data_IF_865349467973
#
_entry.id   IF_865349467973
#
_cell.length_a   1.000
_cell.length_b   1.000
_cell.length_c   1.000
_cell.angle_alpha   90.00
_cell.angle_beta   90.00
_cell.angle_gamma   90.00
#
_symmetry.space_group_name_H-M   'P 1'
#
loop_
_entity.id
_entity.type
_entity.pdbx_description
1 polymer ?
#
# COMPACT_ATOMS: atom_id res chain seq x y z
N UNK A 1 -1.71 34.12 36.83
CA UNK A 1 -0.67 34.32 35.22
C UNK A 1 -0.74 33.20 34.08
N UNK A 2 -1.71 33.75 32.60
CA UNK A 2 -1.73 32.97 31.92
C UNK A 2 -1.09 31.99 31.30
N UNK A 3 -1.05 30.84 31.46
CA UNK A 3 -0.01 29.81 30.94
C UNK A 3 -0.35 29.64 29.31
N UNK A 4 0.68 29.39 28.87
CA UNK A 4 0.35 29.20 27.00
C UNK A 4 0.18 27.33 27.06
N UNK A 5 -0.55 26.79 26.58
CA UNK A 5 -0.76 25.80 26.34
C UNK A 5 -0.38 25.07 24.92
N UNK A 6 0.84 24.97 24.47
CA UNK A 6 0.96 24.41 23.35
C UNK A 6 1.38 23.41 23.74
N UNK A 7 0.48 22.65 22.07
CA UNK A 7 0.61 21.42 22.10
C UNK A 7 0.78 21.10 20.08
N UNK A 8 1.77 19.61 20.27
CA UNK A 8 1.91 19.43 18.98
C UNK A 8 0.79 18.79 18.21
N UNK A 9 0.00 19.38 17.08
CA UNK A 9 -0.40 18.70 16.14
C UNK A 9 0.48 17.96 15.76
N UNK A 10 0.06 16.00 15.28
CA UNK A 10 0.74 15.05 14.99
C UNK A 10 0.02 15.38 13.44
N UNK A 11 0.17 14.74 12.38
CA UNK A 11 -0.26 14.84 10.84
C UNK A 11 -0.62 16.41 10.40
N UNK A 12 0.51 16.64 9.82
CA UNK A 12 -0.41 17.71 8.88
C UNK A 12 -0.47 17.67 7.52
N UNK A 13 -2.22 17.02 7.80
CA UNK A 13 -3.12 16.88 6.58
C UNK A 13 -3.87 18.55 6.14
N UNK A 14 -3.46 18.83 4.93
CA UNK A 14 -3.77 19.71 4.57
C UNK A 14 -5.45 20.39 5.36
N UNK A 15 -6.40 19.28 5.23
CA UNK A 15 -8.26 19.43 5.74
C UNK A 15 -7.66 19.74 6.93
N UNK A 16 -6.76 19.09 7.74
CA UNK A 16 -6.77 18.97 9.26
C UNK A 16 -6.75 20.50 10.16
N UNK A 17 -5.24 20.85 9.10
CA UNK A 17 -4.30 22.29 9.59
C UNK A 17 -5.41 23.45 9.33
N UNK A 18 -6.48 23.09 8.02
CA UNK A 18 -7.61 24.07 8.00
C UNK A 18 -8.84 24.52 8.88
N UNK A 19 -9.13 22.98 9.09
CA UNK A 19 -10.15 23.14 10.52
C UNK A 19 -10.17 23.43 11.37
N UNK A 20 -8.54 23.16 11.84
CA UNK A 20 -7.80 24.15 12.90
C UNK A 20 -7.73 25.54 13.10
N UNK A 21 -7.29 25.99 12.07
CA UNK A 21 -7.09 27.13 11.63
C UNK A 21 -8.15 27.95 11.89
N UNK A 22 -9.84 27.36 11.02
CA UNK A 22 -11.20 27.95 11.28
C UNK A 22 -11.23 27.80 12.59
N UNK A 23 -11.03 27.16 13.50
CA UNK A 23 -11.46 27.00 14.85
C UNK A 23 -10.70 27.94 16.02
N UNK A 24 -9.46 28.04 15.48
CA UNK A 24 -8.64 29.59 16.18
C UNK A 24 -9.37 30.67 15.78
N UNK A 25 -10.86 31.14 14.17
CA UNK A 25 -10.86 32.24 13.88
C UNK A 25 -9.83 32.63 13.29
N UNK A 26 -8.78 32.11 12.60
CA UNK A 26 -8.51 32.61 11.54
C UNK A 26 -8.85 33.30 10.21
N UNK A 27 -8.59 34.09 9.61
CA UNK A 27 -8.61 34.46 8.18
C UNK A 27 -8.91 33.89 7.31
N UNK A 28 -10.21 33.73 6.44
CA UNK A 28 -10.20 33.03 5.11
C UNK A 28 -9.02 32.93 4.22
N UNK A 29 -8.50 34.43 3.42
CA UNK A 29 -6.99 34.74 2.84
C UNK A 29 -6.20 33.96 3.57
N UNK A 30 -5.74 33.89 4.91
CA UNK A 30 -4.43 33.87 5.34
C UNK A 30 -4.39 32.03 5.88
N UNK A 31 -5.46 31.21 5.80
CA UNK A 31 -5.64 30.25 5.70
C UNK A 31 -5.48 29.30 3.91
N UNK A 32 -5.49 29.97 3.16
CA UNK A 32 -5.47 29.81 1.75
C UNK A 32 -4.14 29.51 1.65
N UNK A 33 -2.93 30.65 2.35
CA UNK A 33 -1.89 31.32 1.96
C UNK A 33 -1.28 30.07 2.73
N UNK A 34 -1.71 29.46 4.09
CA UNK A 34 -0.96 29.15 5.32
C UNK A 34 -0.60 27.24 4.98
N UNK A 35 -2.61 26.96 4.78
CA UNK A 35 -2.97 25.38 4.40
C UNK A 35 -1.51 24.78 3.76
N UNK A 36 -1.08 25.29 2.44
CA UNK A 36 -0.08 24.80 1.84
C UNK A 36 1.45 24.66 1.87
N UNK A 37 1.53 25.28 3.74
CA UNK A 37 2.65 25.29 4.23
C UNK A 37 2.88 23.85 4.98
N UNK A 38 1.42 23.36 5.54
CA UNK A 38 1.59 22.50 6.47
C UNK A 38 1.77 21.17 6.02
N UNK A 39 1.98 21.16 4.54
CA UNK A 39 1.88 19.78 3.89
C UNK A 39 3.86 19.61 3.74
N UNK A 40 4.63 18.45 4.40
CA UNK A 40 5.74 18.43 4.32
C UNK A 40 6.05 17.06 3.31
N UNK A 41 6.95 17.42 2.11
CA UNK A 41 7.16 15.99 1.26
C UNK A 41 8.68 15.89 1.62
N UNK A 42 9.30 14.43 1.41
CA UNK A 42 10.82 14.07 1.52
C UNK A 42 10.55 13.36 0.44
N UNK A 43 11.24 13.76 -0.77
CA UNK A 43 11.42 13.08 -2.34
C UNK A 43 12.66 12.87 -2.66
N UNK A 44 12.84 11.46 -3.09
CA UNK A 44 14.55 11.38 -3.81
C UNK A 44 14.13 11.13 -4.95
N UNK A 45 15.28 12.14 -5.64
CA UNK A 45 15.23 11.75 -7.09
C UNK A 45 16.69 11.29 -7.32
N UNK A 46 16.87 10.15 -8.48
CA UNK A 46 17.51 9.48 -8.70
C UNK A 46 18.36 10.18 -9.91
N UNK A 47 19.67 9.47 -10.39
CA UNK A 47 20.33 9.41 -11.83
C UNK A 47 20.47 10.95 -12.36
N UNK A 48 20.72 11.91 -11.18
CA UNK A 48 20.66 13.45 -11.09
C UNK A 48 22.01 14.04 -11.60
N UNK A 49 22.31 14.62 -12.88
CA UNK A 49 23.51 14.99 -13.12
C UNK A 49 24.45 16.29 -12.12
N UNK A 50 25.28 15.97 -12.05
CA UNK A 50 26.15 17.26 -11.26
C UNK A 50 25.47 18.56 -10.90
N UNK A 51 25.61 19.09 -12.09
CA UNK A 51 25.35 20.37 -12.05
C UNK A 51 23.63 20.53 -11.79
N UNK A 52 22.99 19.43 -12.00
CA UNK A 52 21.62 19.94 -11.82
C UNK A 52 21.76 19.52 -10.45
N UNK A 53 21.35 18.61 -9.73
CA UNK A 53 21.99 18.38 -8.20
C UNK A 53 22.52 19.65 -7.52
N UNK A 54 23.11 20.47 -8.08
CA UNK A 54 23.68 21.59 -7.67
C UNK A 54 23.02 22.52 -7.34
N UNK A 55 22.34 22.99 -8.72
CA UNK A 55 21.25 23.87 -8.53
C UNK A 55 19.94 23.04 -8.34
N UNK A 56 19.71 22.18 -8.17
CA UNK A 56 18.32 21.91 -6.86
C UNK A 56 18.24 22.10 -5.69
N UNK A 57 19.62 21.57 -4.88
CA UNK A 57 19.80 21.97 -3.75
C UNK A 57 19.85 23.35 -3.43
N UNK A 58 20.25 24.36 -4.26
CA UNK A 58 20.63 25.89 -3.92
C UNK A 58 19.46 26.35 -4.15
N UNK A 59 18.41 25.90 -5.32
CA UNK A 59 17.10 26.43 -5.58
C UNK A 59 16.11 26.18 -4.11
N UNK A 60 16.13 24.92 -3.46
CA UNK A 60 15.55 24.69 -2.47
C UNK A 60 16.13 25.29 -1.78
N UNK A 61 17.10 24.94 -1.01
CA UNK A 61 17.60 26.16 0.04
C UNK A 61 17.24 27.58 0.00
N UNK A 62 17.40 28.14 -0.97
CA UNK A 62 17.03 29.50 -1.81
C UNK A 62 15.07 29.55 -1.35
N UNK A 63 14.64 28.51 -1.01
CA UNK A 63 12.97 28.87 -0.59
C UNK A 63 13.12 28.41 0.76
N UNK A 64 13.97 28.02 1.55
CA UNK A 64 13.75 27.32 2.79
C UNK A 64 13.05 26.13 3.22
N UNK A 65 13.57 25.35 1.92
CA UNK A 65 13.58 23.75 1.90
C UNK A 65 14.83 23.03 2.54
N UNK A 66 14.92 22.07 2.14
CA UNK A 66 16.16 21.19 2.28
C UNK A 66 16.49 20.16 1.35
N UNK A 67 17.98 20.01 1.05
CA UNK A 67 18.67 18.84 -0.33
C UNK A 67 20.06 17.99 0.44
N UNK A 68 19.99 17.36 0.71
CA UNK A 68 21.19 16.56 0.39
C UNK A 68 21.28 15.59 -0.96
N UNK A 69 22.83 16.25 -1.31
CA UNK A 69 23.17 15.18 -2.60
C UNK A 69 24.27 14.27 -2.06
N UNK A 70 23.87 12.99 -2.59
CA UNK A 70 24.54 11.90 -2.59
C UNK A 70 26.27 12.38 -2.81
N UNK A 71 27.41 11.17 -2.51
CA UNK A 71 28.83 11.84 -2.59
C UNK A 71 29.10 11.55 -3.90
N UNK A 72 28.31 10.35 -4.32
CA UNK A 72 28.48 10.36 -5.99
C UNK A 72 28.55 11.33 -6.67
N UNK A 73 27.30 12.41 -6.46
CA UNK A 73 26.53 13.06 -7.75
C UNK A 73 26.91 14.64 -7.09
N UNK A 74 28.05 14.68 -5.84
CA UNK A 74 28.89 15.73 -5.40
C UNK A 74 30.24 15.31 -5.95
N UNK A 75 30.83 14.39 -6.02
CA UNK A 75 32.37 14.36 -6.04
C UNK A 75 32.57 14.03 -7.67
N UNK A 76 32.17 13.26 -8.32
CA UNK A 76 32.37 13.28 -10.13
C UNK A 76 31.89 14.31 -11.02
N UNK A 77 32.36 15.43 -11.28
CA UNK A 77 32.11 16.10 -12.03
C UNK A 77 31.04 15.81 -13.58
N UNK A 78 31.84 14.42 -13.76
CA UNK A 78 30.32 13.41 -14.92
C UNK A 78 29.60 12.39 -14.31
N UNK A 79 29.61 12.54 -13.08
CA UNK A 79 28.69 11.56 -11.98
C UNK A 79 27.66 11.75 -12.59
N UNK A 80 26.20 11.05 -12.35
CA UNK A 80 24.96 11.17 -11.83
C UNK A 80 24.97 10.25 -10.39
N UNK A 81 23.97 10.77 -9.42
CA UNK A 81 23.83 10.26 -8.70
C UNK A 81 22.27 10.64 -7.84
N UNK A 82 22.03 10.54 -6.12
CA UNK A 82 20.63 10.90 -6.06
C UNK A 82 20.61 12.25 -5.17
N UNK A 83 19.79 12.62 -5.30
CA UNK A 83 19.47 14.11 -4.07
C UNK A 83 17.85 14.05 -3.34
N UNK A 84 18.27 14.05 -2.04
CA UNK A 84 17.13 14.25 -1.26
C UNK A 84 16.32 15.46 -1.14
N UNK A 85 15.54 16.03 -1.76
CA UNK A 85 14.69 17.19 -1.31
C UNK A 85 13.75 17.46 -0.24
N UNK A 86 13.78 17.96 0.84
CA UNK A 86 12.78 17.95 1.62
C UNK A 86 12.27 19.41 1.67
N UNK A 87 10.19 19.67 1.71
CA UNK A 87 10.28 20.79 1.75
C UNK A 87 8.86 20.94 2.01
N UNK A 88 7.97 22.11 1.78
CA UNK A 88 6.70 22.15 1.77
C UNK A 88 5.85 22.08 0.42
N UNK A 89 4.85 21.92 0.46
CA UNK A 89 4.26 21.71 -1.28
C UNK A 89 4.14 23.26 -1.93
N UNK A 90 4.27 24.61 -1.57
CA UNK A 90 4.10 25.46 -1.53
C UNK A 90 5.57 25.96 -2.18
N UNK A 91 6.87 25.34 -1.41
CA UNK A 91 8.33 25.19 -1.94
C UNK A 91 8.57 24.44 -2.63
N UNK A 92 8.27 23.07 -3.20
CA UNK A 92 8.09 22.59 -4.06
C UNK A 92 7.49 23.25 -5.65
N UNK A 93 6.51 23.70 -5.75
CA UNK A 93 5.80 24.24 -6.59
C UNK A 93 6.77 25.39 -7.20
N UNK A 94 7.19 26.19 -6.06
CA UNK A 94 7.80 27.21 -6.26
C UNK A 94 9.35 26.96 -6.96
N UNK A 95 10.08 25.74 -6.44
CA UNK A 95 11.05 25.07 -7.01
C UNK A 95 10.92 24.43 -8.32
N UNK A 96 9.83 24.02 -8.94
CA UNK A 96 9.40 23.30 -10.01
C UNK A 96 9.42 24.73 -11.22
N UNK A 97 8.64 25.40 -10.44
CA UNK A 97 8.68 26.96 -11.53
C UNK A 97 9.55 27.00 -11.75
N UNK A 98 10.75 27.37 -10.88
CA UNK A 98 12.13 27.70 -11.33
C UNK A 98 12.85 27.18 -11.86
N UNK A 99 13.04 25.26 -11.64
CA UNK A 99 13.74 24.54 -12.77
C UNK A 99 13.23 24.76 -13.94
N UNK A 100 12.18 24.78 -14.49
CA UNK A 100 11.27 25.06 -15.87
C UNK A 100 11.87 26.32 -16.66
N UNK A 101 12.10 27.08 -15.95
CA UNK A 101 12.66 28.43 -16.61
C UNK A 101 14.24 28.45 -16.95
N UNK A 102 14.82 27.61 -16.41
CA UNK A 102 16.81 27.19 -16.03
C UNK A 102 16.75 27.04 -17.49
N UNK A 103 18.37 27.12 -18.65
CA UNK A 103 18.40 26.91 -20.05
C UNK A 103 18.95 25.49 -20.05
N UNK A 104 18.86 24.37 -19.03
CA UNK A 104 19.00 22.88 -18.88
C UNK A 104 18.19 21.64 -19.44
N UNK A 105 18.21 21.31 -20.22
CA UNK A 105 16.59 20.21 -20.51
C UNK A 105 16.67 20.00 -19.43
N UNK A 106 17.45 18.81 -18.76
CA UNK A 106 17.39 18.00 -17.39
C UNK A 106 16.80 18.68 -16.31
N UNK A 107 17.04 19.89 -16.15
CA UNK A 107 15.86 20.27 -14.75
C UNK A 107 14.81 20.68 -15.24
N UNK A 108 14.25 20.83 -16.12
CA UNK A 108 12.88 20.82 -17.20
C UNK A 108 12.96 19.46 -16.87
N UNK A 109 13.45 17.86 -17.21
CA UNK A 109 12.86 16.91 -16.85
C UNK A 109 12.37 16.42 -15.38
N UNK A 110 13.66 17.02 -14.80
CA UNK A 110 13.36 16.63 -13.01
C UNK A 110 12.31 17.30 -12.16
N UNK A 111 11.70 18.73 -13.37
CA UNK A 111 10.62 19.66 -12.65
C UNK A 111 9.77 18.66 -12.76
N UNK A 112 9.46 18.11 -14.27
CA UNK A 112 8.18 17.16 -14.83
C UNK A 112 7.82 16.29 -13.54
N UNK A 113 8.77 15.62 -13.74
CA UNK A 113 8.91 14.14 -12.83
C UNK A 113 8.90 14.67 -10.93
N UNK A 114 8.99 15.47 -10.36
CA UNK A 114 8.97 15.72 -9.49
C UNK A 114 7.38 16.31 -9.22
N UNK A 115 7.04 17.13 -10.20
CA UNK A 115 5.39 17.47 -10.14
C UNK A 115 4.34 16.11 -10.11
N UNK A 116 4.90 15.46 -11.31
CA UNK A 116 4.40 14.01 -11.43
C UNK A 116 4.49 13.01 -9.78
N UNK A 117 5.42 13.37 -9.06
CA UNK A 117 5.60 12.36 -7.98
C UNK A 117 4.89 12.94 -7.09
N UNK A 118 4.27 14.65 -6.51
CA UNK A 118 3.63 15.07 -5.36
C UNK A 118 1.91 14.93 -6.37
N UNK A 119 2.02 14.89 -7.14
CA UNK A 119 0.32 14.82 -7.59
C UNK A 119 0.41 13.36 -7.63
N UNK A 120 0.91 12.13 -7.59
CA UNK A 120 0.38 10.95 -7.52
C UNK A 120 -0.01 10.37 -5.53
N UNK A 121 1.07 11.46 -4.97
CA UNK A 121 1.19 11.31 -3.78
C UNK A 121 -0.79 11.43 -3.19
N UNK A 122 -1.20 12.75 -3.79
CA UNK A 122 -2.43 13.38 -3.82
C UNK A 122 -3.74 13.10 -4.46
N UNK A 123 -3.48 11.97 -5.68
CA UNK A 123 -4.45 11.45 -5.49
C UNK A 123 -4.51 9.89 -4.81
N UNK A 124 -5.60 9.73 -4.56
CA UNK A 124 -6.11 8.24 -4.13
C UNK A 124 -5.64 7.09 -4.94
N UNK A 125 -5.45 6.28 -5.06
CA UNK A 125 -5.14 4.89 -6.03
C UNK A 125 -6.45 5.30 -7.02
N UNK A 126 -6.82 4.83 -8.33
CA UNK A 126 -7.58 4.53 -8.64
C UNK A 126 -8.30 2.85 -8.27
N UNK A 127 -9.47 3.02 -8.26
CA UNK A 127 -10.72 2.11 -7.09
C UNK A 127 -10.06 1.03 -7.50
N UNK A 128 -10.02 0.11 -6.54
CA UNK A 128 -9.40 -1.49 -6.80
C UNK A 128 -10.55 -2.78 -6.87
N UNK A 129 -10.63 -3.28 -8.29
CA UNK A 129 -11.61 -4.26 -8.11
C UNK A 129 -10.79 -5.64 -7.92
N UNK A 130 -11.42 -6.58 -6.99
CA UNK A 130 -11.43 -7.65 -6.74
C UNK A 130 -12.77 -8.58 -6.93
N UNK A 131 -12.77 -9.13 -8.38
CA UNK A 131 -14.25 -9.88 -8.27
C UNK A 131 -15.38 -9.44 -8.46
N UNK A 132 -16.34 -9.32 -7.55
CA UNK A 132 -17.08 -8.40 -7.09
C UNK A 132 -17.17 -7.00 -6.37
N UNK A 133 -16.14 -6.87 -5.83
CA UNK A 133 -15.79 -5.83 -4.40
C UNK A 133 -15.14 -4.70 -5.45
N UNK A 134 -15.63 -3.68 -5.41
CA UNK A 134 -14.87 -2.65 -5.93
C UNK A 134 -14.06 -1.96 -4.40
N UNK A 135 -13.12 -1.38 -4.25
CA UNK A 135 -12.62 -1.02 -3.65
C UNK A 135 -12.74 0.91 -3.61
N UNK A 136 -13.20 1.64 -3.27
CA UNK A 136 -12.73 3.32 -3.33
C UNK A 136 -12.00 3.62 -2.07
N UNK A 137 -10.74 3.66 -2.59
CA UNK A 137 -9.83 3.79 -1.25
C UNK A 137 -10.22 5.68 -0.46
N UNK A 138 -9.94 5.23 0.74
CA UNK A 138 -10.72 6.59 1.62
C UNK A 138 -11.92 6.53 1.84
N UNK A 139 -13.02 5.67 1.23
CA UNK A 139 -14.34 6.05 1.46
C UNK A 139 -14.26 5.16 2.46
N UNK A 140 -14.23 3.67 2.97
CA UNK A 140 -14.03 2.94 4.66
C UNK A 140 -13.11 2.45 4.31
N UNK A 141 -12.82 1.78 5.89
CA UNK A 141 -11.87 0.62 5.82
C UNK A 141 -13.00 -0.58 5.24
N UNK A 142 -12.08 -1.27 4.58
CA UNK A 142 -12.54 -3.04 4.00
C UNK A 142 -12.58 -4.14 4.85
N UNK A 143 -13.03 -5.25 5.12
CA UNK A 143 -12.46 -5.65 6.15
C UNK A 143 -12.81 -7.37 5.52
N UNK A 144 -11.50 -7.76 5.77
CA UNK A 144 -10.72 -8.97 5.11
C UNK A 144 -11.18 -10.18 5.93
N UNK A 145 -11.95 -10.96 6.18
CA UNK A 145 -12.07 -12.57 7.15
C UNK A 145 -10.67 -13.35 7.01
N UNK A 146 -10.49 -13.86 7.70
CA UNK A 146 -9.04 -14.62 7.73
C UNK A 146 -9.54 -16.17 7.76
N UNK A 147 -9.69 -16.64 6.47
CA UNK A 147 -10.33 -18.06 6.56
C UNK A 147 -9.24 -19.32 5.91
N UNK A 148 -8.54 -19.73 7.71
CA UNK A 148 -7.69 -20.51 7.60
C UNK A 148 -8.33 -22.35 7.74
N UNK A 149 -8.08 -22.97 6.52
CA UNK A 149 -8.18 -24.53 6.33
C UNK A 149 -7.39 -24.96 6.78
N UNK A 150 -7.09 -25.29 7.70
CA UNK A 150 -6.09 -26.24 8.40
C UNK A 150 -6.90 -27.05 9.83
N UNK A 151 -6.83 -28.49 9.97
CA UNK A 151 -7.62 -29.16 10.83
C UNK A 151 -7.38 -28.56 12.42
N UNK A 152 -6.55 -27.49 12.55
CA UNK A 152 -6.52 -27.12 14.28
C UNK A 152 -7.03 -26.28 14.12
N UNK A 153 -7.49 -25.47 13.00
CA UNK A 153 -8.84 -23.97 13.46
C UNK A 153 -9.81 -24.13 13.90
N UNK A 154 -10.41 -25.48 13.21
CA UNK A 154 -11.95 -25.49 13.84
C UNK A 154 -12.26 -26.46 15.11
N UNK A 155 -11.50 -26.21 16.09
CA UNK A 155 -11.26 -27.37 16.77
C UNK A 155 -11.93 -26.68 18.20
N UNK A 156 -13.24 -26.26 18.10
CA UNK A 156 -14.20 -26.04 19.28
C UNK A 156 -14.67 -27.11 19.99
N UNK A 157 -14.85 -28.52 19.24
CA UNK A 157 -15.48 -29.39 19.69
C UNK A 157 -14.56 -30.71 19.06
N UNK A 158 -13.08 -31.21 18.48
CA UNK A 158 -12.43 -31.98 18.33
C UNK A 158 -12.86 -32.86 17.35
N UNK A 159 -14.06 -32.82 16.77
CA UNK A 159 -14.23 -33.52 15.54
C UNK A 159 -13.53 -33.34 14.13
N UNK A 160 -13.12 -31.91 14.18
CA UNK A 160 -12.23 -31.75 12.59
C UNK A 160 -10.92 -31.81 13.26
N UNK A 161 -10.85 -31.44 13.51
CA UNK A 161 -9.15 -31.70 14.12
C UNK A 161 -8.46 -33.13 13.24
N UNK A 162 -9.42 -33.77 13.28
CA UNK A 162 -9.17 -35.29 11.96
C UNK A 162 -9.15 -35.62 10.91
N UNK A 163 -10.15 -34.61 10.64
CA UNK A 163 -10.38 -34.42 9.16
C UNK A 163 -9.40 -34.69 7.68
N UNK A 164 -9.91 -35.95 6.91
CA UNK A 164 -8.58 -35.02 5.63
C UNK A 164 -8.72 -34.41 5.03
N UNK A 165 -7.97 -33.81 4.39
CA UNK A 165 -7.74 -32.59 3.59
C UNK A 165 -8.79 -32.55 2.46
N UNK A 166 -9.66 -31.70 2.26
CA UNK A 166 -10.29 -31.66 1.47
C UNK A 166 -11.70 -32.19 1.46
N UNK A 167 -12.18 -33.79 2.83
CA UNK A 167 -12.99 -33.91 2.63
C UNK A 167 -14.28 -32.96 2.90
N UNK A 168 -15.51 -33.98 2.44
CA UNK A 168 -16.82 -33.02 2.90
C UNK A 168 -17.01 -32.20 3.83
N UNK A 169 -16.70 -32.57 5.45
CA UNK A 169 -16.99 -32.31 6.23
C UNK A 169 -16.06 -30.96 6.79
N UNK A 170 -14.83 -30.95 6.57
CA UNK A 170 -13.54 -30.26 6.26
C UNK A 170 -14.23 -28.73 5.61
N UNK A 171 -15.04 -29.13 4.21
CA UNK A 171 -15.21 -28.14 3.32
C UNK A 171 -16.75 -27.57 3.98
N UNK A 172 -17.66 -28.86 4.31
CA UNK A 172 -18.25 -27.56 4.97
C UNK A 172 -18.59 -26.98 6.01
N UNK A 173 -17.21 -27.09 7.15
CA UNK A 173 -17.14 -25.87 8.23
C UNK A 173 -16.86 -25.08 7.78
N UNK A 174 -15.69 -24.83 6.87
CA UNK A 174 -14.88 -23.70 6.46
C UNK A 174 -16.02 -23.15 5.78
N UNK A 175 -16.95 -23.69 4.43
CA UNK A 175 -18.16 -23.20 3.93
C UNK A 175 -18.98 -22.34 5.12
N UNK A 176 -19.28 -22.92 6.40
CA UNK A 176 -20.40 -22.62 7.39
C UNK A 176 -19.23 -21.64 7.93
N UNK A 177 -18.32 -21.23 8.26
CA UNK A 177 -17.74 -19.97 8.56
C UNK A 177 -17.42 -18.86 7.61
N UNK A 178 -17.07 -19.14 6.75
CA UNK A 178 -17.23 -18.33 5.72
C UNK A 178 -18.49 -17.73 5.72
N UNK A 179 -19.52 -18.06 6.10
CA UNK A 179 -21.23 -17.80 5.38
C UNK A 179 -21.16 -16.50 6.95
N UNK A 180 -20.65 -16.70 7.80
CA UNK A 180 -20.79 -16.04 9.23
C UNK A 180 -19.90 -15.29 8.92
N UNK A 181 -18.67 -15.32 8.17
CA UNK A 181 -17.75 -14.11 8.27
C UNK A 181 -18.46 -12.56 7.41
N UNK A 182 -19.24 -13.76 5.80
CA UNK A 182 -20.24 -12.64 5.33
C UNK A 182 -21.25 -11.58 5.94
N UNK A 183 -22.03 -12.59 6.59
CA UNK A 183 -23.07 -12.26 7.67
C UNK A 183 -22.68 -11.03 8.38
N UNK A 184 -21.35 -11.46 8.79
CA UNK A 184 -20.67 -10.43 9.64
C UNK A 184 -20.26 -8.95 9.28
N UNK A 185 -20.23 -8.77 7.75
CA UNK A 185 -19.80 -7.91 6.90
C UNK A 185 -18.37 -7.74 6.76
N UNK A 186 -17.69 -9.46 6.56
CA UNK A 186 -17.05 -9.27 5.48
C UNK A 186 -16.34 -9.18 3.86
N UNK A 187 -15.67 -8.32 3.78
CA UNK A 187 -15.88 -7.97 2.28
C UNK A 187 -15.17 -8.87 1.65
N UNK A 188 -13.48 -9.24 2.10
CA UNK A 188 -13.02 -10.19 1.64
C UNK A 188 -12.75 -11.24 2.25
N UNK A 189 -12.54 -12.67 1.53
CA UNK A 189 -12.67 -13.65 2.46
C UNK A 189 -11.32 -14.29 2.20
N UNK A 190 -10.35 -14.38 2.89
CA UNK A 190 -8.86 -14.95 2.64
C UNK A 190 -8.10 -16.40 2.95
N UNK A 191 -8.32 -16.98 2.00
CA UNK A 191 -8.31 -18.53 2.72
C UNK A 191 -6.94 -19.06 2.42
N UNK A 192 -6.65 -19.73 3.87
CA UNK A 192 -5.27 -20.28 3.78
C UNK A 192 -5.10 -22.21 4.33
N UNK A 193 -4.09 -22.22 3.33
CA UNK A 193 -4.08 -23.97 3.75
C UNK A 193 -3.13 -24.37 4.74
N UNK A 194 -1.82 -23.43 4.51
CA UNK A 194 -1.30 -23.83 5.30
C UNK A 194 -0.74 -22.36 6.35
N UNK A 195 -0.17 -22.72 7.22
CA UNK A 195 -0.23 -21.74 8.95
C UNK A 195 1.35 -20.91 8.63
N UNK A 196 1.25 -19.98 8.30
CA UNK A 196 2.34 -18.86 8.72
C UNK A 196 2.77 -18.30 9.85
N UNK A 197 2.64 -19.30 10.68
CA UNK A 197 2.92 -19.14 12.25
C UNK A 197 4.47 -19.54 12.18
N UNK A 198 5.12 -18.93 13.54
CA UNK A 198 6.72 -18.84 13.34
C UNK A 198 6.92 -20.92 14.18
N UNK A 199 7.43 -21.48 13.41
CA UNK A 199 7.68 -22.51 13.77
C UNK A 199 7.28 -24.16 13.00
N UNK A 200 5.92 -23.14 12.30
CA UNK A 200 5.35 -24.45 11.41
C UNK A 200 6.19 -25.31 10.62
N UNK A 201 5.70 -26.21 10.14
CA UNK A 201 6.43 -27.33 8.87
C UNK A 201 6.11 -26.62 7.28
N UNK A 202 6.71 -26.10 6.57
CA UNK A 202 6.39 -26.32 5.74
C UNK A 202 5.57 -27.04 4.90
N UNK A 203 4.00 -26.71 4.40
CA UNK A 203 2.84 -27.46 3.82
C UNK A 203 3.50 -27.61 2.63
N UNK A 204 3.49 -29.25 1.72
CA UNK A 204 3.66 -29.66 0.48
C UNK A 204 2.41 -28.74 -0.70
N UNK A 205 3.04 -28.11 -1.75
CA UNK A 205 1.60 -27.64 -2.46
C UNK A 205 0.71 -28.14 -2.87
N UNK A 206 0.99 -30.15 -3.06
CA UNK A 206 -0.35 -30.86 -3.24
C UNK A 206 -1.55 -31.11 -2.04
N UNK A 207 -0.65 -31.17 -0.85
CA UNK A 207 -1.85 -31.15 0.27
C UNK A 207 -1.87 -29.39 0.85
N UNK A 208 -1.39 -28.40 0.36
CA UNK A 208 -2.23 -27.22 0.92
C UNK A 208 -3.64 -26.70 -0.67
N UNK A 209 -3.05 -27.14 -1.63
CA UNK A 209 -4.32 -27.31 -2.86
C UNK A 209 -5.72 -28.31 -2.66
N UNK A 210 -5.32 -29.30 -1.53
CA UNK A 210 -6.42 -30.27 -1.44
C UNK A 210 -7.79 -29.61 -0.18
N UNK A 211 -6.71 -28.56 0.28
CA UNK A 211 -7.63 -27.88 1.43
C UNK A 211 -8.22 -26.78 0.76
N UNK A 212 -7.44 -25.90 0.07
CA UNK A 212 -8.18 -24.61 -0.29
C UNK A 212 -8.98 -24.91 -1.69
N UNK A 213 -8.83 -25.65 -2.64
CA UNK A 213 -8.94 -25.99 -3.71
C UNK A 213 -10.71 -26.16 -3.83
N UNK A 214 -11.05 -27.05 -3.12
CA UNK A 214 -12.78 -27.48 -2.67
C UNK A 214 -13.04 -26.12 -1.88
N UNK A 215 -12.83 -25.60 -1.08
CA UNK A 215 -13.31 -24.74 -0.27
C UNK A 215 -13.40 -23.24 -0.90
N UNK A 216 -12.77 -22.46 -2.02
CA UNK A 216 -12.89 -21.91 -2.85
C UNK A 216 -13.79 -22.34 -3.60
N UNK A 217 -14.03 -23.08 -4.51
CA UNK A 217 -14.77 -23.81 -5.25
C UNK A 217 -16.02 -23.32 -5.05
N UNK A 218 -16.59 -23.89 -3.70
CA UNK A 218 -17.58 -24.06 -2.82
C UNK A 218 -18.30 -22.01 -2.26
N UNK A 219 -17.32 -21.57 -2.22
CA UNK A 219 -17.40 -19.89 -1.75
C UNK A 219 -17.74 -19.50 -2.82
N UNK A 220 -16.71 -19.64 -4.36
CA UNK A 220 -17.30 -18.80 -4.93
C UNK A 220 -18.51 -18.84 -5.95
N UNK A 221 -19.05 -20.22 -5.52
CA UNK A 221 -20.06 -20.81 -6.46
C UNK A 221 -21.29 -20.18 -5.40
N UNK A 222 -21.03 -20.16 -4.24
CA UNK A 222 -22.45 -19.98 -3.09
C UNK A 222 -22.25 -18.31 -2.18
N UNK A 223 -21.53 -17.49 -2.19
CA UNK A 223 -21.51 -16.26 -1.37
C UNK A 223 -20.98 -15.57 -2.38
N UNK A 224 -21.75 -14.23 -2.62
CA UNK A 224 -20.99 -13.02 -3.16
C UNK A 224 -20.14 -12.44 -2.42
N UNK A 225 -18.93 -12.68 -2.51
CA UNK A 225 -18.06 -12.63 -1.92
C UNK A 225 -16.79 -11.97 -2.91
N UNK A 226 -16.17 -11.13 -2.46
CA UNK A 226 -14.09 -11.55 -3.09
C UNK A 226 -13.88 -12.85 -2.31
N UNK A 227 -12.87 -13.67 -2.77
CA UNK A 227 -11.78 -14.31 -2.46
C UNK A 227 -10.26 -13.68 -2.73
N UNK A 228 -9.62 -14.12 -1.48
CA UNK A 228 -8.16 -14.14 -1.68
C UNK A 228 -7.83 -15.49 -1.55
N UNK A 229 -6.65 -16.10 -2.03
CA UNK A 229 -5.95 -17.31 -1.59
C UNK A 229 -4.52 -16.76 -1.10
N UNK A 230 -4.56 -16.95 0.23
CA UNK A 230 -3.11 -16.87 0.94
C UNK A 230 -2.25 -17.77 0.86
N UNK A 231 -1.10 -17.81 -0.13
CA UNK A 231 0.16 -18.87 -0.30
C UNK A 231 1.15 -17.74 -1.30
N UNK A 232 2.29 -18.26 -1.02
CA UNK A 232 3.45 -18.00 -1.49
C UNK A 232 3.78 -18.86 -2.73
N UNK A 233 2.94 -19.70 -3.06
CA UNK A 233 3.46 -20.75 -3.90
C UNK A 233 2.87 -20.47 -5.20
N UNK A 234 3.07 -20.25 -6.17
CA UNK A 234 2.56 -20.01 -7.32
C UNK A 234 1.34 -20.47 -8.28
N UNK A 235 2.07 -22.53 -7.53
CA UNK A 235 1.27 -23.36 -8.58
C UNK A 235 0.23 -23.38 -7.76
N UNK A 236 -0.17 -23.09 -6.09
CA UNK A 236 -1.06 -23.14 -5.83
C UNK A 236 -1.93 -22.18 -5.72
N UNK A 237 -1.30 -20.34 -6.27
CA UNK A 237 -2.13 -19.45 -6.49
C UNK A 237 -2.74 -19.53 -7.46
N UNK A 238 -2.17 -20.32 -8.93
CA UNK A 238 -2.73 -20.88 -10.19
C UNK A 238 -4.33 -20.99 -10.15
N UNK A 239 -4.15 -22.43 -9.71
CA UNK A 239 -5.20 -23.77 -9.30
C UNK A 239 -6.53 -22.40 -8.36
N UNK A 240 -6.26 -22.30 -7.55
CA UNK A 240 -6.99 -21.15 -6.47
C UNK A 240 -7.55 -20.01 -7.56
N UNK A 241 -6.96 -19.48 -8.34
CA UNK A 241 -7.48 -18.68 -9.47
C UNK A 241 -8.72 -19.36 -10.18
N UNK A 242 -7.78 -20.02 -10.98
CA UNK A 242 -9.03 -21.37 -11.35
C UNK A 242 -9.96 -21.90 -10.97
N UNK A 243 -10.35 -21.61 -9.71
CA UNK A 243 -10.96 -22.27 -8.56
C UNK A 243 -11.88 -21.21 -8.30
N UNK A 244 -11.81 -19.93 -8.94
CA UNK A 244 -12.30 -18.63 -8.33
C UNK A 244 -12.10 -17.84 -7.67
N UNK A 245 -10.78 -17.76 -6.98
CA UNK A 245 -10.18 -16.64 -6.04
C UNK A 245 -9.85 -15.50 -7.29
N UNK A 246 -10.11 -14.72 -6.56
CA UNK A 246 -9.47 -13.25 -7.14
C UNK A 246 -8.86 -12.06 -6.96
N UNK A 247 -7.94 -12.55 -5.93
CA UNK A 247 -6.86 -12.48 -5.55
C UNK A 247 -6.04 -13.39 -5.09
N UNK A 248 -4.37 -12.96 -5.14
CA UNK A 248 -3.16 -14.07 -3.99
C UNK A 248 -2.67 -12.84 -3.41
N UNK A 249 -2.61 -13.46 -1.96
CA UNK A 249 -2.09 -12.63 -0.71
C UNK A 249 -0.96 -13.38 -0.51
N UNK A 250 0.30 -13.05 -1.27
CA UNK A 250 1.55 -13.29 -1.15
C UNK A 250 2.87 -12.59 0.41
N UNK A 251 2.34 -13.27 1.32
CA UNK A 251 3.57 -12.62 2.47
C UNK A 251 4.94 -12.47 2.14
N UNK A 252 5.58 -13.03 1.01
CA UNK A 252 7.05 -12.70 0.54
C UNK A 252 6.63 -11.60 -0.53
N UNK A 253 6.04 -11.07 -0.80
CA UNK A 253 5.87 -10.32 -1.87
C UNK A 253 6.45 -10.20 -3.18
N UNK A 254 6.40 -11.51 -3.65
CA UNK A 254 6.44 -12.32 -5.11
C UNK A 254 7.92 -12.50 -4.85
N UNK A 255 8.68 -12.29 -3.93
CA UNK A 255 10.04 -12.76 -3.57
C UNK A 255 10.36 -14.26 -3.34
N UNK A 256 9.47 -15.06 -2.79
CA UNK A 256 9.40 -16.55 -2.38
C UNK A 256 9.72 -17.77 -4.07
N UNK A 257 8.35 -17.19 -4.69
CA UNK A 257 8.43 -18.46 -5.64
C UNK A 257 8.71 -17.35 -7.46
N UNK A 258 9.37 -17.24 -7.85
CA UNK A 258 9.66 -16.52 -9.49
C UNK A 258 8.73 -17.05 -10.31
N UNK A 259 8.06 -17.79 -10.22
CA UNK A 259 6.50 -17.82 -10.97
C UNK A 259 5.38 -16.84 -10.82
N UNK A 260 5.36 -16.42 -9.52
CA UNK A 260 4.63 -15.51 -9.01
C UNK A 260 4.07 -14.63 -9.31
N UNK A 261 5.27 -13.20 -9.81
CA UNK A 261 5.04 -12.07 -10.60
C UNK A 261 4.47 -12.57 -11.61
N UNK A 262 5.06 -13.20 -12.51
CA UNK A 262 4.26 -13.69 -13.94
C UNK A 262 3.14 -13.96 -13.80
N UNK A 263 2.30 -14.69 -12.89
CA UNK A 263 1.14 -15.20 -12.71
C UNK A 263 -0.04 -13.95 -12.65
N UNK A 264 0.64 -13.06 -12.05
CA UNK A 264 -0.36 -12.46 -11.50
C UNK A 264 -0.25 -10.92 -11.84
N UNK A 265 0.44 -10.50 -13.30
CA UNK A 265 0.85 -9.34 -13.79
C UNK A 265 -0.57 -9.43 -15.33
#
# INVERSE_FOLDING_TARGET
MGGHNARLLFDLDPARLEAEMRAIGADPAGIRIMVPKGELHVLRVDEVPHVAASILKQEMLSKGGEAAISRQAYAQRSGRGSVLVMGTELQFRRLVDKLRLQPFRSLRTIADEIEAALQAVRTDPPPLTIGPLTCEWGARTYVMGILNVTPDSFSGDGLLARAEPGSPALVGAALGLARRMVEEGADILDVGGESTRPGSTPLPAEEELRRVVPVIERIAQELPVAISVDTYKAVVAARALDAGAHMVNDVWALAADPEMAPLVA
#
